data_IF_542796042610
#
_entry.id   IF_542796042610
#
_cell.length_a   1.000
_cell.length_b   1.000
_cell.length_c   1.000
_cell.angle_alpha   90.00
_cell.angle_beta   90.00
_cell.angle_gamma   90.00
#
_symmetry.space_group_name_H-M   'P 1'
#
loop_
_entity.id
_entity.type
_entity.pdbx_description
1 polymer ?
#
# COMPACT_ATOMS: atom_id res chain seq x y z
N UNK A 1 -28.64 18.26 29.86
CA UNK A 1 -27.65 18.08 29.46
C UNK A 1 -27.78 16.43 29.24
N UNK A 2 -27.93 15.94 27.72
CA UNK A 2 -27.45 14.97 27.30
C UNK A 2 -27.98 14.56 25.78
N UNK A 3 -27.04 15.06 25.07
CA UNK A 3 -26.71 14.53 23.72
C UNK A 3 -26.53 12.98 23.41
N UNK A 4 -27.10 12.01 23.19
CA UNK A 4 -26.34 10.69 22.77
C UNK A 4 -25.71 11.09 21.06
N UNK A 5 -23.99 10.20 21.93
CA UNK A 5 -23.52 9.95 20.65
C UNK A 5 -23.60 9.62 19.15
N UNK A 6 -23.71 9.80 17.66
CA UNK A 6 -23.85 9.42 16.89
C UNK A 6 -22.69 9.87 15.85
N UNK A 7 -21.79 9.69 16.43
CA UNK A 7 -20.44 9.51 15.53
C UNK A 7 -20.63 7.75 15.09
N UNK A 8 -21.36 7.82 14.07
CA UNK A 8 -21.98 6.37 12.57
C UNK A 8 -20.60 6.45 12.36
N UNK A 9 -19.44 5.90 12.47
CA UNK A 9 -18.26 4.76 12.45
C UNK A 9 -18.67 4.64 10.89
N UNK A 10 -18.48 5.83 9.64
CA UNK A 10 -18.48 5.85 8.59
C UNK A 10 -16.58 5.93 8.54
N UNK A 11 -16.21 4.81 9.14
CA UNK A 11 -14.38 4.11 8.89
C UNK A 11 -14.57 3.29 8.12
N UNK A 12 -15.36 3.82 6.84
CA UNK A 12 -15.50 2.94 5.81
C UNK A 12 -13.92 2.29 5.64
N UNK A 13 -14.21 1.33 5.96
CA UNK A 13 -12.89 0.27 5.23
C UNK A 13 -12.51 0.72 4.49
N UNK A 14 -11.62 1.34 4.10
CA UNK A 14 -10.46 2.02 3.08
C UNK A 14 -9.27 1.04 3.87
N UNK A 15 -9.24 -0.11 3.09
CA UNK A 15 -7.89 -0.92 3.22
C UNK A 15 -6.73 0.52 3.40
N UNK A 16 -6.21 0.58 4.64
CA UNK A 16 -5.22 1.60 4.82
C UNK A 16 -4.13 1.88 3.61
N UNK A 17 -4.46 2.72 2.43
CA UNK A 17 -3.47 2.42 1.23
C UNK A 17 -2.32 2.43 1.76
N UNK A 18 -0.99 1.55 1.97
CA UNK A 18 0.23 1.41 2.32
C UNK A 18 0.63 3.02 1.55
N UNK A 19 0.95 4.20 1.93
CA UNK A 19 1.67 5.51 1.79
C UNK A 19 3.00 5.05 1.16
N UNK A 20 3.34 3.58 1.71
CA UNK A 20 4.89 3.93 0.76
C UNK A 20 4.65 3.51 -0.69
N UNK A 21 3.37 2.57 -0.64
CA UNK A 21 3.22 1.74 -2.10
C UNK A 21 2.83 3.17 -2.74
N UNK A 22 1.94 3.94 -2.52
CA UNK A 22 1.64 5.43 -3.40
C UNK A 22 2.94 5.83 -3.70
N UNK A 23 3.93 5.82 -3.22
CA UNK A 23 4.87 6.81 -3.21
C UNK A 23 6.30 5.71 -4.29
N UNK A 24 5.89 4.36 -4.15
CA UNK A 24 6.96 4.10 -4.73
C UNK A 24 6.25 4.11 -6.22
N UNK A 25 4.88 3.45 -6.57
CA UNK A 25 4.61 3.63 -7.58
C UNK A 25 4.73 5.23 -8.32
N UNK A 26 4.61 6.49 -7.19
CA UNK A 26 4.89 7.86 -7.96
C UNK A 26 6.14 8.12 -8.40
N UNK A 27 7.10 7.23 -7.45
CA UNK A 27 8.46 7.40 -8.30
C UNK A 27 9.03 6.57 -9.51
N UNK A 28 8.64 5.47 -9.65
CA UNK A 28 8.59 4.77 -10.92
C UNK A 28 8.11 5.40 -11.99
N UNK A 29 7.02 5.74 -11.80
CA UNK A 29 6.43 6.94 -12.66
C UNK A 29 7.07 8.14 -13.30
N UNK A 30 7.85 8.88 -12.54
CA UNK A 30 8.81 9.57 -12.67
C UNK A 30 10.07 8.97 -13.31
N UNK A 31 10.35 7.82 -12.41
CA UNK A 31 11.48 7.33 -13.60
C UNK A 31 11.53 6.92 -14.66
N UNK A 32 10.24 7.12 -15.27
CA UNK A 32 9.66 6.56 -17.07
C UNK A 32 10.84 6.95 -18.07
N UNK A 33 11.69 7.81 -17.36
CA UNK A 33 12.10 8.11 -18.34
C UNK A 33 14.31 8.18 -18.05
N UNK A 34 14.15 7.04 -17.28
CA UNK A 34 15.49 6.84 -17.17
C UNK A 34 15.24 5.15 -16.72
N UNK A 35 15.97 4.40 -17.66
CA UNK A 35 15.98 2.75 -17.27
C UNK A 35 16.82 2.45 -15.92
N UNK A 36 18.02 2.79 -15.24
CA UNK A 36 18.32 2.65 -14.33
C UNK A 36 17.60 3.04 -12.89
N UNK A 37 17.47 3.96 -12.70
CA UNK A 37 16.52 4.52 -11.55
C UNK A 37 15.28 3.49 -11.33
N UNK A 38 15.13 3.22 -12.56
CA UNK A 38 13.61 2.64 -12.36
C UNK A 38 13.56 1.13 -12.07
N UNK A 39 14.85 0.57 -12.63
CA UNK A 39 14.74 -0.95 -12.37
C UNK A 39 14.85 -1.07 -10.73
N UNK A 40 16.13 0.21 -10.06
CA UNK A 40 16.11 0.29 -8.65
C UNK A 40 14.97 0.25 -7.64
N UNK A 41 14.15 1.18 -7.93
CA UNK A 41 12.79 1.66 -7.65
C UNK A 41 12.09 0.35 -7.50
N UNK A 42 11.88 -0.22 -8.90
CA UNK A 42 10.90 -1.72 -8.60
C UNK A 42 11.58 -2.95 -7.90
N UNK A 43 12.62 -2.79 -7.47
CA UNK A 43 12.93 -4.05 -6.85
C UNK A 43 13.09 -3.60 -5.39
N UNK A 44 13.48 -2.22 -4.79
CA UNK A 44 12.59 -1.99 -3.50
C UNK A 44 11.50 -1.81 -2.91
N UNK A 45 11.08 -1.50 -4.16
CA UNK A 45 8.60 -1.78 -4.24
C UNK A 45 8.59 -3.32 -3.87
N UNK A 46 9.26 -4.35 -4.72
CA UNK A 46 9.14 -5.80 -4.93
C UNK A 46 9.47 -6.26 -3.22
N UNK A 47 10.48 -5.54 -2.93
CA UNK A 47 10.83 -5.99 -1.50
C UNK A 47 10.13 -5.40 -0.18
N UNK A 48 9.33 -4.36 -0.54
CA UNK A 48 8.71 -4.28 -0.06
C UNK A 48 7.35 -5.01 0.52
N UNK A 49 6.67 -4.92 -0.79
CA UNK A 49 5.80 -5.47 -1.06
C UNK A 49 6.06 -7.05 -0.74
N UNK A 50 6.71 -7.71 -0.19
CA UNK A 50 7.36 -8.80 0.17
C UNK A 50 7.14 -8.85 1.62
N UNK A 51 7.55 -7.74 2.07
CA UNK A 51 7.85 -7.97 4.00
C UNK A 51 6.56 -7.11 4.67
N UNK A 52 5.96 -6.31 3.81
CA UNK A 52 5.15 -5.94 4.44
C UNK A 52 4.03 -6.12 3.71
N UNK A 53 3.61 -6.97 3.07
CA UNK A 53 1.65 -6.98 2.21
C UNK A 53 2.43 -8.51 1.99
N UNK A 54 3.41 -9.72 2.26
CA UNK A 54 3.52 -11.25 1.73
C UNK A 54 2.67 -11.87 2.52
N UNK A 55 2.24 -11.38 3.94
CA UNK A 55 1.00 -12.07 4.80
C UNK A 55 -0.02 -12.34 3.88
N UNK A 56 -0.63 -11.61 2.53
CA UNK A 56 -1.72 -11.65 2.05
C UNK A 56 -1.46 -12.41 0.90
N UNK A 57 -0.37 -13.04 0.38
CA UNK A 57 -0.45 -14.21 -0.38
C UNK A 57 -0.29 -15.32 0.46
N UNK A 58 -0.47 -15.58 1.60
CA UNK A 58 -0.20 -16.99 1.90
C UNK A 58 -1.11 -17.20 2.18
N UNK A 59 -2.58 -16.23 2.46
CA UNK A 59 -3.57 -16.85 2.88
C UNK A 59 -4.44 -17.31 2.14
N UNK A 60 -4.61 -17.18 0.56
CA UNK A 60 -4.82 -17.89 -0.23
C UNK A 60 -4.55 -18.91 -1.36
N UNK A 61 -3.02 -19.79 -0.79
CA UNK A 61 -2.61 -20.89 -1.13
C UNK A 61 -2.62 -21.93 -0.08
N UNK A 62 -3.40 -21.82 1.48
CA UNK A 62 -3.98 -23.04 1.91
C UNK A 62 -5.00 -23.37 2.49
N UNK A 63 -6.03 -23.50 1.19
CA UNK A 63 -7.50 -24.06 1.54
C UNK A 63 -7.25 -25.64 1.25
#
# INVERSE_FOLDING_TARGET
MTQPEDESDESVRRPVSCADCEWYRTQVARAAGDPRPRADLEALFAAHLRRKHGDTARVLRGV
#
